data_IF_907547307592
#
_entry.id   IF_907547307592
#
_cell.length_a   1.000
_cell.length_b   1.000
_cell.length_c   1.000
_cell.angle_alpha   90.00
_cell.angle_beta   90.00
_cell.angle_gamma   90.00
#
_symmetry.space_group_name_H-M   'P 1'
#
loop_
_entity.id
_entity.type
_entity.pdbx_description
1 polymer ?
#
# COMPACT_ATOMS: atom_id res chain seq x y z
N UNK A 1 27.57 25.84 -28.41
CA UNK A 1 26.31 24.67 -27.89
C UNK A 1 24.99 24.66 -28.70
N UNK A 2 24.51 24.45 -29.37
CA UNK A 2 23.17 23.60 -30.33
C UNK A 2 22.48 23.50 -29.64
N UNK A 3 21.39 23.99 -29.36
CA UNK A 3 20.23 23.88 -28.62
C UNK A 3 19.26 22.90 -29.23
N UNK A 4 19.14 21.92 -28.65
CA UNK A 4 18.44 20.58 -28.91
C UNK A 4 17.46 20.44 -30.06
N UNK A 5 16.98 20.29 -30.92
CA UNK A 5 16.06 19.74 -31.82
C UNK A 5 14.61 19.66 -31.04
N UNK A 6 13.80 20.03 -31.16
CA UNK A 6 12.26 19.57 -30.58
C UNK A 6 11.68 18.51 -31.08
N UNK A 7 12.01 17.64 -32.37
CA UNK A 7 12.10 16.33 -32.28
C UNK A 7 12.60 14.94 -31.03
N UNK A 8 14.44 15.54 -30.92
CA UNK A 8 15.17 15.03 -30.26
C UNK A 8 14.13 15.28 -28.75
N UNK A 9 14.30 16.80 -28.20
CA UNK A 9 13.42 16.58 -27.42
C UNK A 9 12.72 15.96 -26.40
N UNK A 10 11.21 15.49 -27.54
CA UNK A 10 10.49 14.77 -27.73
C UNK A 10 10.91 13.16 -27.68
N UNK A 11 11.74 12.90 -28.06
CA UNK A 11 12.45 11.52 -28.00
C UNK A 11 12.81 11.17 -26.54
N UNK A 12 13.21 12.25 -26.21
CA UNK A 12 14.19 11.97 -24.53
C UNK A 12 13.02 11.69 -23.83
N UNK A 13 11.99 12.76 -23.75
CA UNK A 13 10.93 12.74 -23.05
C UNK A 13 9.71 11.45 -23.23
N UNK A 14 9.67 10.90 -24.38
CA UNK A 14 9.39 9.26 -24.18
C UNK A 14 9.86 8.31 -23.43
N UNK A 15 11.39 8.72 -23.72
CA UNK A 15 12.20 7.76 -23.08
C UNK A 15 12.44 7.72 -21.49
N UNK A 16 12.01 9.10 -21.10
CA UNK A 16 12.27 9.27 -19.98
C UNK A 16 10.61 8.40 -18.87
N UNK A 17 9.55 9.11 -19.85
CA UNK A 17 8.35 8.44 -19.33
C UNK A 17 8.50 7.06 -18.95
N UNK A 18 9.25 5.94 -20.64
CA UNK A 18 8.76 4.89 -20.04
C UNK A 18 10.25 4.36 -19.19
N UNK A 19 11.37 4.73 -19.07
CA UNK A 19 12.25 4.15 -17.79
C UNK A 19 11.28 4.70 -16.19
N UNK A 20 10.64 5.62 -16.46
CA UNK A 20 10.17 5.63 -14.88
C UNK A 20 9.20 4.68 -14.54
N UNK A 21 8.34 4.36 -16.07
CA UNK A 21 7.64 3.24 -15.80
C UNK A 21 8.00 1.53 -15.21
N UNK A 22 9.39 1.54 -16.26
CA UNK A 22 10.47 0.44 -15.88
C UNK A 22 10.68 0.54 -14.79
N UNK A 23 11.45 1.52 -14.05
CA UNK A 23 11.31 1.83 -12.64
C UNK A 23 9.92 1.47 -11.55
N UNK A 24 9.34 1.86 -11.82
CA UNK A 24 8.17 1.55 -10.90
C UNK A 24 7.24 0.58 -10.90
N UNK A 25 7.81 -0.42 -12.33
CA UNK A 25 7.32 -1.58 -12.36
C UNK A 25 8.62 -2.63 -11.40
N UNK A 26 9.73 -2.24 -11.70
CA UNK A 26 10.80 -2.71 -11.15
C UNK A 26 10.71 -2.64 -9.48
N UNK A 27 10.28 -1.70 -8.62
CA UNK A 27 9.95 -1.19 -7.47
C UNK A 27 9.09 -2.06 -7.02
N UNK A 28 7.46 -2.08 -7.67
CA UNK A 28 6.80 -2.59 -7.43
C UNK A 28 7.27 -4.39 -6.85
N UNK A 29 7.87 -4.86 -8.24
CA UNK A 29 8.19 -6.41 -7.86
C UNK A 29 9.01 -6.80 -6.56
N UNK A 30 9.97 -5.69 -5.94
CA UNK A 30 10.98 -5.49 -5.20
C UNK A 30 10.07 -5.64 -3.55
N UNK A 31 9.36 -4.56 -3.47
CA UNK A 31 8.17 -4.88 -2.88
C UNK A 31 7.62 -6.19 -2.66
N UNK A 32 6.88 -6.55 -3.57
CA UNK A 32 6.46 -7.81 -3.60
C UNK A 32 7.05 -9.17 -3.12
N UNK A 33 8.71 -9.12 -3.65
CA UNK A 33 9.23 -9.92 -3.25
C UNK A 33 9.70 -10.02 -1.85
N UNK A 34 10.12 -8.89 -1.23
CA UNK A 34 10.19 -8.43 0.62
C UNK A 34 8.96 -9.11 1.06
N UNK A 35 7.09 -9.06 0.65
CA UNK A 35 6.49 -9.21 1.27
C UNK A 35 6.06 -11.24 0.90
N UNK A 36 6.70 -11.34 -0.12
CA UNK A 36 6.67 -12.59 -0.89
C UNK A 36 6.64 -14.04 0.27
N UNK A 37 7.89 -13.59 1.37
CA UNK A 37 7.99 -14.65 1.88
C UNK A 37 6.92 -14.73 3.56
N UNK A 38 6.56 -13.42 3.70
CA UNK A 38 5.53 -13.41 4.84
C UNK A 38 3.86 -13.99 4.05
N UNK A 39 3.79 -13.81 2.59
CA UNK A 39 2.24 -14.05 2.45
C UNK A 39 2.75 -15.55 2.00
N UNK A 40 3.92 -16.56 1.89
CA UNK A 40 3.77 -18.00 1.77
C UNK A 40 3.43 -18.29 3.24
N UNK A 41 4.20 -18.38 3.95
CA UNK A 41 3.85 -18.47 5.06
C UNK A 41 2.36 -18.20 5.80
N UNK A 42 1.79 -17.22 5.22
CA UNK A 42 0.30 -17.49 5.53
C UNK A 42 -0.62 -18.17 4.58
N UNK A 43 -0.09 -18.24 3.50
CA UNK A 43 -1.08 -19.58 2.83
C UNK A 43 -0.84 -20.63 3.33
N UNK A 44 0.66 -20.92 4.23
CA UNK A 44 0.99 -22.82 4.55
C UNK A 44 -0.45 -22.41 5.85
N UNK A 45 -0.20 -21.53 6.82
CA UNK A 45 -1.14 -20.90 7.72
C UNK A 45 -2.80 -21.35 7.81
N UNK A 46 -3.07 -21.00 6.57
CA UNK A 46 -4.64 -21.20 6.29
C UNK A 46 -4.67 -22.44 5.53
N UNK A 47 -3.63 -23.14 5.04
CA UNK A 47 -3.79 -24.26 4.64
C UNK A 47 -4.07 -25.23 5.65
N UNK A 48 -3.27 -25.14 6.51
CA UNK A 48 -2.93 -26.12 8.17
C UNK A 48 -4.10 -25.75 8.66
N UNK A 49 -4.97 -24.51 8.76
CA UNK A 49 -5.80 -24.25 9.52
C UNK A 49 -7.27 -25.53 8.93
N UNK A 50 -7.68 -24.89 7.22
CA UNK A 50 -8.40 -25.84 6.90
C UNK A 50 -8.30 -27.49 6.74
N UNK A 51 -7.41 -28.39 6.71
CA UNK A 51 -6.98 -29.37 6.53
C UNK A 51 -6.94 -30.10 8.19
N UNK A 52 -6.38 -28.61 9.12
CA UNK A 52 -6.95 -29.57 10.62
C UNK A 52 -7.99 -29.41 10.96
N UNK A 53 -8.97 -28.42 10.49
CA UNK A 53 -10.41 -28.30 10.71
C UNK A 53 -11.30 -29.02 10.01
N UNK A 54 -10.88 -29.38 8.54
CA UNK A 54 -11.40 -30.60 7.92
C UNK A 54 -11.60 -32.16 8.38
N UNK A 55 -9.98 -32.60 8.94
CA UNK A 55 -9.80 -34.04 10.15
C UNK A 55 -10.88 -33.59 10.90
N UNK A 56 -11.03 -32.68 11.80
CA UNK A 56 -12.05 -32.14 12.84
C UNK A 56 -13.27 -32.84 12.61
N UNK A 57 -13.77 -31.55 11.80
CA UNK A 57 -15.06 -32.16 11.31
C UNK A 57 -15.38 -33.86 10.91
N UNK A 58 -14.18 -34.42 10.26
CA UNK A 58 -14.62 -35.80 9.76
C UNK A 58 -14.46 -36.74 11.10
N UNK A 59 -13.77 -36.54 12.07
CA UNK A 59 -13.66 -37.47 13.17
C UNK A 59 -14.58 -37.44 14.03
N UNK A 60 -15.53 -36.13 14.37
CA UNK A 60 -16.70 -35.81 15.09
C UNK A 60 -17.86 -35.84 14.82
N UNK A 61 -18.79 -36.90 14.83
CA UNK A 61 -19.90 -36.80 14.54
C UNK A 61 -21.11 -35.92 15.16
N UNK A 62 -20.78 -35.17 16.08
CA UNK A 62 -21.61 -34.10 17.18
C UNK A 62 -21.52 -32.50 16.27
N UNK A 63 -22.97 -32.47 16.13
CA UNK A 63 -23.42 -30.87 15.38
C UNK A 63 -22.37 -29.88 15.68
N UNK A 64 -22.64 -29.29 16.77
CA UNK A 64 -21.68 -28.49 17.12
C UNK A 64 -20.21 -28.21 16.82
N UNK A 65 -19.53 -29.14 16.86
CA UNK A 65 -18.30 -29.60 16.73
C UNK A 65 -18.11 -29.29 14.71
N UNK A 66 -19.05 -30.08 14.43
CA UNK A 66 -18.31 -29.84 12.68
C UNK A 66 -19.09 -29.00 12.35
N UNK A 67 -20.01 -28.31 12.98
CA UNK A 67 -20.73 -26.26 12.40
C UNK A 67 -19.29 -25.89 12.98
N UNK A 68 -18.87 -25.83 14.27
CA UNK A 68 -17.96 -24.68 14.53
C UNK A 68 -16.48 -25.20 13.25
N UNK A 69 -16.23 -26.38 12.88
CA UNK A 69 -14.89 -26.84 12.29
C UNK A 69 -15.18 -26.10 10.93
N UNK A 70 -16.81 -26.31 10.16
CA UNK A 70 -17.28 -25.77 8.99
C UNK A 70 -16.75 -24.40 9.01
N UNK A 71 -17.44 -23.51 10.02
CA UNK A 71 -16.95 -21.79 9.91
C UNK A 71 -15.34 -21.54 9.94
N UNK A 72 -14.72 -22.40 10.59
CA UNK A 72 -13.33 -22.16 10.58
C UNK A 72 -12.59 -22.05 9.46
N UNK A 73 -13.53 -22.94 8.56
CA UNK A 73 -12.50 -23.66 7.07
C UNK A 73 -12.77 -22.65 5.96
N UNK A 74 -14.33 -22.32 6.37
CA UNK A 74 -14.82 -20.77 5.40
C UNK A 74 -13.84 -19.43 5.82
N UNK A 75 -13.83 -19.06 7.11
CA UNK A 75 -13.62 -17.99 7.13
C UNK A 75 -11.58 -17.92 6.69
N UNK A 76 -11.05 -19.41 6.85
CA UNK A 76 -9.54 -18.91 6.68
C UNK A 76 -9.70 -19.41 4.62
N UNK A 77 -11.12 -20.05 3.93
CA UNK A 77 -11.08 -19.72 2.46
C UNK A 77 -10.80 -18.22 2.23
N UNK A 78 -11.76 -17.63 3.24
CA UNK A 78 -12.22 -16.21 2.52
C UNK A 78 -11.53 -15.55 2.53
N UNK A 79 -10.30 -16.00 4.26
CA UNK A 79 -9.12 -15.07 3.90
C UNK A 79 -8.57 -15.24 2.79
N UNK A 80 -7.94 -16.55 2.28
CA UNK A 80 -7.21 -17.21 1.45
C UNK A 80 -7.53 -16.01 0.60
N UNK A 81 -8.65 -15.94 -0.01
CA UNK A 81 -9.37 -15.51 -1.55
C UNK A 81 -8.71 -13.51 -1.29
N UNK A 82 -9.29 -13.30 0.20
CA UNK A 82 -8.33 -12.17 0.01
C UNK A 82 -7.07 -11.99 0.00
N UNK A 83 -6.65 -12.43 0.00
CA UNK A 83 -5.07 -12.18 -0.46
C UNK A 83 -5.06 -12.55 -1.67
N UNK A 84 -5.19 -13.67 -2.37
CA UNK A 84 -5.24 -13.99 -3.56
C UNK A 84 -5.44 -12.53 -4.37
N UNK A 85 -6.60 -12.29 -4.28
CA UNK A 85 -7.41 -10.79 -4.75
C UNK A 85 -6.43 -9.54 -4.63
N UNK A 86 -5.84 -9.59 -3.44
CA UNK A 86 -5.06 -8.13 -3.33
C UNK A 86 -3.64 -8.61 -3.93
N UNK A 87 -3.02 -9.27 -3.57
CA UNK A 87 -1.67 -10.03 -4.56
C UNK A 87 -1.89 -9.69 -5.81
N UNK A 88 -2.89 -9.99 -6.66
CA UNK A 88 -3.43 -10.32 -8.06
C UNK A 88 -3.87 -8.88 -8.21
N UNK A 89 -4.41 -7.77 -7.74
CA UNK A 89 -4.84 -6.46 -7.46
C UNK A 89 -3.52 -6.01 -7.96
N UNK A 90 -2.66 -6.06 -7.05
CA UNK A 90 -1.44 -5.08 -7.07
C UNK A 90 -0.76 -6.07 -8.28
N UNK A 91 -0.55 -7.41 -8.73
CA UNK A 91 -0.06 -7.72 -10.05
C UNK A 91 -0.21 -7.33 -11.11
N UNK A 92 -1.60 -7.42 -11.16
CA UNK A 92 -2.50 -6.96 -12.53
C UNK A 92 -2.58 -5.69 -13.36
N UNK A 93 -3.06 -4.94 -12.17
CA UNK A 93 -3.14 -3.41 -12.41
C UNK A 93 -2.09 -2.46 -13.23
N UNK A 94 -1.33 -2.94 -13.14
CA UNK A 94 0.11 -2.35 -14.23
C UNK A 94 0.12 -2.71 -15.56
N UNK A 95 -0.71 -2.91 -15.89
CA UNK A 95 -1.30 -3.33 -17.47
C UNK A 95 -2.46 -2.61 -18.14
N UNK A 96 -3.41 -2.30 -17.30
CA UNK A 96 -4.25 -1.21 -17.78
C UNK A 96 -3.71 -0.03 -18.23
N UNK A 97 -3.23 0.93 -18.96
CA UNK A 97 -3.55 2.23 -19.55
C UNK A 97 -4.18 3.05 -18.71
N UNK A 98 -3.33 3.91 -17.79
CA UNK A 98 -3.94 5.01 -16.72
C UNK A 98 -4.92 5.59 -16.82
N UNK A 99 -6.10 4.49 -16.35
CA UNK A 99 -7.66 4.75 -16.52
C UNK A 99 -7.75 5.06 -14.96
N UNK A 100 -8.57 5.84 -14.17
CA UNK A 100 -9.07 6.06 -13.27
C UNK A 100 -10.64 6.05 -12.49
N UNK A 101 -10.68 5.18 -11.97
CA UNK A 101 -12.10 4.37 -11.71
C UNK A 101 -12.38 4.93 -10.03
N UNK A 102 -13.25 5.71 -9.98
CA UNK A 102 -13.86 5.69 -8.60
C UNK A 102 -14.60 4.56 -7.75
N UNK A 103 -13.63 4.88 -6.63
CA UNK A 103 -13.13 3.98 -5.75
C UNK A 103 -13.34 4.69 -3.94
N UNK A 104 -14.16 3.39 -3.22
CA UNK A 104 -13.91 3.81 -1.58
C UNK A 104 -12.56 4.18 -1.31
N UNK A 105 -11.98 4.86 -0.46
CA UNK A 105 -10.27 4.60 -0.30
C UNK A 105 -11.08 3.86 0.49
N UNK A 106 -11.49 3.77 1.72
CA UNK A 106 -11.61 2.80 2.71
C UNK A 106 -11.05 1.36 2.53
N UNK A 107 -12.24 0.90 1.30
CA UNK A 107 -12.18 -0.30 0.93
C UNK A 107 -10.32 -0.40 -0.17
N UNK A 108 -10.20 0.42 -0.34
CA UNK A 108 -8.64 0.34 -1.33
C UNK A 108 -8.23 0.26 -0.38
N UNK A 109 -7.70 0.47 1.01
CA UNK A 109 -6.66 0.84 2.58
C UNK A 109 -6.99 -0.25 3.48
N UNK A 110 -8.40 -1.09 3.05
CA UNK A 110 -8.52 -2.27 3.94
C UNK A 110 -7.85 -3.57 2.40
N UNK A 111 -7.85 -3.56 1.43
CA UNK A 111 -7.36 -4.49 0.46
C UNK A 111 -6.02 -4.37 0.97
N UNK A 112 -5.11 -3.21 1.07
CA UNK A 112 -3.78 -3.13 1.05
C UNK A 112 -3.11 -3.45 2.40
N UNK A 113 -4.02 -3.13 3.49
CA UNK A 113 -3.58 -3.97 4.72
C UNK A 113 -3.98 -5.71 5.69
N UNK A 114 -4.73 -6.03 4.40
CA UNK A 114 -4.95 -7.47 4.47
C UNK A 114 -3.47 -7.83 3.90
N UNK A 115 -2.45 -7.43 2.95
CA UNK A 115 -1.34 -8.04 2.42
C UNK A 115 -0.60 -7.61 3.40
N UNK A 116 -0.40 -6.57 3.76
CA UNK A 116 1.08 -6.15 4.96
C UNK A 116 0.59 -6.72 6.76
N UNK A 117 -0.58 -6.79 6.74
CA UNK A 117 -0.87 -7.22 8.11
C UNK A 117 -0.08 -8.38 8.66
N UNK A 118 0.60 -9.69 8.52
CA UNK A 118 1.22 -10.79 8.48
C UNK A 118 3.01 -9.96 8.30
N UNK A 119 3.10 -9.28 7.52
CA UNK A 119 4.56 -8.64 8.03
C UNK A 119 4.56 -7.75 9.32
N UNK A 120 3.63 -7.04 9.34
CA UNK A 120 3.69 -6.47 10.86
C UNK A 120 3.55 -6.92 11.88
N UNK A 121 2.38 -7.82 11.83
CA UNK A 121 2.74 -8.89 13.31
C UNK A 121 4.41 -9.43 13.63
N UNK A 122 4.81 -9.92 12.02
CA UNK A 122 6.08 -10.50 12.64
C UNK A 122 7.04 -9.74 12.95
N UNK A 123 7.12 -8.07 12.71
CA UNK A 123 7.85 -6.95 12.98
C UNK A 123 7.27 -6.67 14.43
N UNK A 124 6.15 -7.40 15.26
CA UNK A 124 5.82 -6.53 16.44
C UNK A 124 5.37 -5.18 16.62
N UNK A 125 4.79 -4.72 15.15
CA UNK A 125 3.73 -3.52 14.90
C UNK A 125 2.63 -4.02 15.31
N UNK A 126 1.98 -3.42 15.96
CA UNK A 126 0.66 -3.21 16.25
C UNK A 126 -0.25 -2.18 15.16
N UNK A 127 -1.26 -2.72 14.33
CA UNK A 127 -1.85 -1.49 13.16
C UNK A 127 -3.25 -1.17 14.27
N UNK A 128 -3.30 -0.03 13.92
CA UNK A 128 -4.92 0.85 14.48
C UNK A 128 -5.40 1.46 13.19
N UNK A 129 -6.52 1.37 12.62
CA UNK A 129 -6.96 1.87 11.70
C UNK A 129 -8.25 2.63 12.58
N UNK A 130 -8.89 3.85 11.76
CA UNK A 130 -9.44 4.84 11.77
C UNK A 130 -10.35 4.94 10.78
N UNK A 131 -11.82 4.77 10.53
CA UNK A 131 -11.98 5.48 9.23
C UNK A 131 -13.26 6.02 9.27
N UNK A 132 -13.26 7.66 8.93
CA UNK A 132 -14.75 8.26 9.17
C UNK A 132 -14.98 8.54 7.95
N UNK A 133 -16.97 7.83 7.89
CA UNK A 133 -16.73 8.22 6.80
C UNK A 133 -16.16 7.00 5.36
N UNK A 134 -16.99 7.14 3.88
CA UNK A 134 -16.61 6.58 3.16
C UNK A 134 -16.48 7.22 1.60
N UNK A 135 -15.08 7.89 2.01
CA UNK A 135 -14.59 8.97 1.38
C UNK A 135 -14.36 8.55 -0.41
N UNK A 136 -15.01 8.65 -1.53
CA UNK A 136 -14.82 8.15 -2.90
C UNK A 136 -13.69 9.06 -3.58
N UNK A 137 -13.09 8.54 -4.36
CA UNK A 137 -11.77 9.12 -5.26
C UNK A 137 -11.55 8.43 -6.64
N UNK A 138 -11.14 9.28 -7.37
CA UNK A 138 -11.07 8.86 -8.67
C UNK A 138 -9.96 8.54 -9.00
N UNK A 139 -9.23 7.55 -9.17
CA UNK A 139 -7.62 6.99 -9.00
C UNK A 139 -7.06 5.88 -9.35
N UNK A 140 -6.08 5.57 -10.25
CA UNK A 140 -5.71 4.68 -10.53
C UNK A 140 -4.83 3.19 -9.41
N UNK A 141 -6.12 2.56 -9.07
CA UNK A 141 -5.63 1.88 -7.92
C UNK A 141 -5.01 1.09 -7.94
N UNK A 142 -4.05 0.57 -8.71
CA UNK A 142 -2.76 -0.21 -8.83
C UNK A 142 -1.20 0.70 -8.06
N UNK A 143 -1.70 1.85 -8.93
CA UNK A 143 -0.90 3.19 -8.18
C UNK A 143 -0.76 3.39 -7.09
N UNK A 144 -1.88 4.11 -6.34
CA UNK A 144 -2.54 4.40 -4.79
C UNK A 144 -2.17 2.90 -4.01
N UNK A 145 -3.18 1.92 -4.27
CA UNK A 145 -2.11 0.99 -3.50
C UNK A 145 -0.62 0.72 -3.53
N UNK A 146 -0.07 0.68 -4.23
CA UNK A 146 1.65 0.82 -4.66
C UNK A 146 2.01 1.94 -3.39
N UNK A 147 1.59 3.08 -3.87
CA UNK A 147 1.68 4.47 -2.40
C UNK A 147 2.10 3.71 -1.31
N UNK A 148 0.70 3.52 -1.03
CA UNK A 148 0.26 2.66 0.29
C UNK A 148 0.71 2.26 1.33
N UNK A 149 1.69 0.54 0.19
CA UNK A 149 2.17 -0.65 0.41
C UNK A 149 3.43 -0.03 0.94
N UNK A 150 4.52 1.35 -0.31
CA UNK A 150 5.51 1.45 0.34
C UNK A 150 5.85 2.07 1.09
N UNK A 151 4.37 3.18 1.51
CA UNK A 151 4.50 3.95 2.92
C UNK A 151 4.62 3.19 3.99
N UNK A 152 3.68 2.26 4.24
CA UNK A 152 3.56 0.93 4.97
C UNK A 152 5.04 0.09 5.31
N UNK A 153 5.38 -0.34 4.43
CA UNK A 153 6.59 -1.02 4.69
C UNK A 153 8.09 0.27 4.97
N UNK A 154 7.73 0.95 4.64
CA UNK A 154 8.95 2.35 5.06
C UNK A 154 8.37 2.36 6.58
N UNK A 155 7.28 2.46 7.22
CA UNK A 155 7.29 2.77 8.82
C UNK A 155 7.76 1.61 9.77
N UNK A 156 7.06 0.48 8.83
CA UNK A 156 7.99 -0.80 9.72
C UNK A 156 9.30 -0.48 9.57
N UNK A 157 10.09 -0.61 8.60
CA UNK A 157 11.76 -0.70 8.82
C UNK A 157 11.48 0.83 9.67
N UNK A 158 11.28 1.82 10.04
CA UNK A 158 12.01 2.75 11.19
C UNK A 158 11.26 2.44 12.33
N UNK A 159 10.52 0.90 12.50
CA UNK A 159 10.40 0.43 13.70
C UNK A 159 10.68 -1.32 13.93
N UNK A 160 12.31 -0.80 14.06
CA UNK A 160 13.34 -2.31 13.91
C UNK A 160 12.71 -3.24 15.04
N UNK A 161 12.52 -2.84 16.26
CA UNK A 161 11.77 -2.85 18.11
C UNK A 161 10.62 -3.25 17.74
N UNK A 162 9.90 -2.84 16.56
CA UNK A 162 8.31 -2.77 17.29
C UNK A 162 8.12 -1.70 17.41
N UNK A 163 6.15 -1.38 17.19
CA UNK A 163 5.85 -0.36 17.69
C UNK A 163 4.38 0.19 17.13
N UNK A 164 3.71 1.12 16.73
CA UNK A 164 2.36 1.26 16.88
C UNK A 164 2.55 1.91 15.28
N UNK A 165 1.53 1.31 14.79
CA UNK A 165 1.09 1.88 12.73
C UNK A 165 -0.30 2.55 13.36
N UNK A 166 -0.63 3.62 12.81
CA UNK A 166 -2.30 3.77 12.91
C UNK A 166 -2.25 4.11 11.25
N UNK A 167 -3.04 4.17 10.87
CA UNK A 167 -4.08 4.24 9.29
C UNK A 167 -5.32 5.03 9.49
N UNK A 168 -5.73 6.01 9.08
CA UNK A 168 -7.05 6.66 9.10
C UNK A 168 -7.14 7.40 7.72
N UNK A 169 -8.74 7.79 7.39
CA UNK A 169 -8.98 7.56 6.16
C UNK A 169 -10.40 8.57 6.39
N UNK A 170 -10.55 9.81 6.13
CA UNK A 170 -11.61 10.24 6.26
C UNK A 170 -11.47 11.48 5.01
N UNK A 171 -12.86 12.42 5.46
CA UNK A 171 -12.80 13.72 4.80
C UNK A 171 -11.72 14.55 5.17
N UNK A 172 -11.27 15.47 4.63
CA UNK A 172 -10.21 16.50 4.79
C UNK A 172 -11.13 17.32 5.08
N UNK A 173 -10.59 18.44 6.16
CA UNK A 173 -10.68 19.56 6.57
C UNK A 173 -10.67 20.57 5.20
N UNK A 174 -9.85 20.33 4.26
CA UNK A 174 -10.00 21.26 3.37
C UNK A 174 -10.91 20.54 2.45
N UNK A 175 -11.93 21.19 1.39
CA UNK A 175 -13.35 20.99 0.81
C UNK A 175 -12.81 20.29 -0.03
N UNK A 176 -13.47 19.22 -0.65
CA UNK A 176 -13.03 18.60 -1.66
C UNK A 176 -12.08 17.66 -1.61
N UNK A 177 -11.51 17.64 -0.68
CA UNK A 177 -10.64 16.09 -0.80
C UNK A 177 -11.29 15.16 0.15
N UNK A 178 -10.39 14.12 0.41
CA UNK A 178 -10.47 12.75 1.14
C UNK A 178 -8.96 12.88 1.68
N UNK A 179 -8.67 12.29 2.71
CA UNK A 179 -7.42 12.07 3.44
C UNK A 179 -7.12 10.95 4.29
N UNK A 180 -5.89 10.48 3.45
CA UNK A 180 -5.79 9.28 4.13
C UNK A 180 -4.09 9.70 4.92
N UNK A 181 -4.10 9.37 6.33
CA UNK A 181 -2.84 9.27 7.20
C UNK A 181 -2.46 8.21 7.55
N UNK A 182 -1.04 8.33 7.28
CA UNK A 182 -0.35 6.80 7.73
C UNK A 182 0.40 7.36 8.95
N UNK A 183 0.32 6.86 10.52
CA UNK A 183 1.13 7.10 11.42
C UNK A 183 1.91 6.53 11.75
N UNK A 184 3.73 6.64 11.93
CA UNK A 184 4.01 5.37 12.73
C UNK A 184 5.02 5.95 13.73
N UNK A 185 5.15 5.09 14.68
CA UNK A 185 6.13 5.22 16.58
C UNK A 185 7.35 5.28 16.29
N UNK A 186 7.73 5.53 14.57
CA UNK A 186 9.55 4.79 14.91
C UNK A 186 10.86 5.71 15.10
N UNK A 187 11.42 5.68 15.08
CA UNK A 187 12.58 6.84 14.91
C UNK A 187 12.28 8.13 14.42
N UNK A 188 11.48 8.52 13.56
CA UNK A 188 11.26 9.75 13.22
C UNK A 188 12.72 10.31 12.34
N UNK A 189 12.80 11.57 11.67
CA UNK A 189 13.28 11.95 10.64
C UNK A 189 13.96 13.38 11.59
N UNK A 190 15.16 13.81 11.32
CA UNK A 190 15.95 14.91 11.32
C UNK A 190 15.97 15.64 10.27
N UNK A 191 15.87 17.33 10.47
CA UNK A 191 14.88 17.93 9.69
C UNK A 191 15.83 18.33 8.18
N UNK A 192 16.62 17.83 8.52
CA UNK A 192 17.31 17.90 7.01
C UNK A 192 17.57 16.75 6.33
N UNK A 193 16.71 15.50 6.75
CA UNK A 193 16.62 14.28 6.04
C UNK A 193 15.21 14.65 5.56
N UNK A 194 14.27 15.30 6.28
CA UNK A 194 13.05 15.65 6.17
C UNK A 194 12.85 16.61 4.46
N UNK A 195 13.97 17.31 4.84
CA UNK A 195 13.83 18.38 3.51
C UNK A 195 14.03 17.62 1.78
N UNK A 196 14.77 16.22 2.58
CA UNK A 196 15.60 15.46 1.02
C UNK A 196 14.57 14.22 0.92
N UNK A 197 13.67 14.09 2.12
CA UNK A 197 12.93 12.48 1.41
C UNK A 197 12.38 12.22 -0.05
N UNK A 198 11.80 13.52 -0.33
CA UNK A 198 11.38 13.37 -1.94
C UNK A 198 12.40 13.50 -2.89
N UNK A 199 13.38 13.81 -2.48
CA UNK A 199 14.40 13.72 -4.01
C UNK A 199 14.97 12.18 -4.31
N UNK A 200 14.71 12.36 -5.76
CA UNK A 200 15.26 10.91 -6.00
C UNK A 200 16.47 10.22 -5.34
N UNK A 201 16.66 9.08 -5.42
CA UNK A 201 17.84 8.57 -4.85
C UNK A 201 18.43 8.61 -3.50
N UNK A 202 17.45 9.57 -3.34
CA UNK A 202 17.82 9.65 -1.36
C UNK A 202 17.56 8.41 -0.66
N UNK A 203 18.72 7.88 0.37
CA UNK A 203 18.08 7.29 1.21
C UNK A 203 19.19 7.26 2.46
N UNK A 204 18.79 6.98 3.65
CA UNK A 204 19.72 6.52 5.13
C UNK A 204 19.65 5.29 5.56
N UNK A 205 19.33 4.70 4.40
CA UNK A 205 19.15 3.52 4.53
C UNK A 205 20.30 2.53 3.88
N UNK A 206 21.48 1.80 4.82
CA UNK A 206 22.55 1.54 4.83
C UNK A 206 22.21 0.30 3.81
N UNK A 207 23.18 0.09 3.36
CA UNK A 207 23.17 -1.03 2.08
C UNK A 207 23.60 -2.23 2.65
N UNK A 208 22.80 -2.92 2.85
CA UNK A 208 23.43 -4.58 3.38
C UNK A 208 24.74 -5.29 2.92
N UNK A 209 25.10 -6.48 3.21
CA UNK A 209 26.10 -7.05 3.11
C UNK A 209 25.41 -8.31 1.83
N UNK A 210 24.05 -8.01 1.99
CA UNK A 210 23.44 -8.72 0.40
C UNK A 210 23.28 -7.80 -0.40
N UNK A 211 23.02 -6.33 -0.32
CA UNK A 211 23.24 -5.59 -1.89
C UNK A 211 22.00 -4.87 -1.42
N UNK A 212 21.27 -5.44 -0.30
CA UNK A 212 19.79 -4.93 -0.10
C UNK A 212 19.68 -3.55 0.51
N UNK A 213 19.89 -2.26 -0.10
CA UNK A 213 19.74 -0.82 0.33
C UNK A 213 18.58 -0.57 0.12
N UNK A 214 18.34 0.69 0.82
CA UNK A 214 16.80 1.42 -0.12
C UNK A 214 17.11 1.71 -1.47
N UNK A 215 16.58 2.11 -2.45
CA UNK A 215 17.17 2.38 -3.98
C UNK A 215 16.77 3.74 -3.60
N UNK A 216 16.42 4.56 -2.82
CA UNK A 216 15.86 6.10 -2.54
C UNK A 216 14.90 6.63 -3.53
N UNK A 217 14.09 5.38 -3.83
CA UNK A 217 13.33 6.11 -5.24
C UNK A 217 11.41 5.79 -4.64
N UNK A 218 11.30 5.07 -3.05
CA UNK A 218 9.94 4.90 -3.15
C UNK A 218 9.15 6.11 -3.22
N UNK A 219 9.91 6.96 -1.92
CA UNK A 219 8.87 8.30 -1.79
C UNK A 219 8.84 9.70 -2.93
N UNK A 220 10.24 9.29 -3.82
CA UNK A 220 9.51 10.15 -4.97
C UNK A 220 8.79 10.06 -5.85
N UNK A 221 8.49 8.61 -5.99
CA UNK A 221 7.51 8.58 -7.29
C UNK A 221 5.89 8.15 -6.25
N UNK A 222 6.08 7.91 -4.90
CA UNK A 222 4.72 8.15 -3.77
C UNK A 222 4.46 9.68 -4.26
N UNK A 223 5.24 10.71 -3.97
CA UNK A 223 4.83 11.60 -4.65
C UNK A 223 4.57 11.90 -5.71
N UNK A 224 5.13 11.85 -6.72
CA UNK A 224 4.45 11.56 -8.13
C UNK A 224 3.44 11.26 -8.40
N UNK A 225 3.14 9.61 -8.13
CA UNK A 225 2.08 9.41 -8.51
C UNK A 225 0.77 9.63 -7.84
N UNK A 226 0.90 10.94 -6.27
CA UNK A 226 -0.13 11.14 -5.66
C UNK A 226 -0.41 13.12 -6.41
N UNK A 227 0.28 13.57 -7.03
CA UNK A 227 0.69 14.65 -7.60
C UNK A 227 -0.47 14.28 -9.10
N UNK A 228 0.25 13.07 -9.69
CA UNK A 228 -0.52 12.84 -10.97
C UNK A 228 -1.97 12.62 -11.02
N UNK A 229 -2.54 12.42 -9.64
CA UNK A 229 -4.04 12.56 -9.46
C UNK A 229 -4.28 13.76 -8.67
N UNK A 230 -3.73 14.55 -9.03
CA UNK A 230 -4.26 16.17 -8.65
C UNK A 230 -4.32 15.98 -6.87
N UNK A 231 -3.55 15.28 -6.52
CA UNK A 231 -3.42 14.91 -4.84
C UNK A 231 -2.40 15.77 -4.33
N UNK A 232 -2.10 15.47 -3.08
CA UNK A 232 -0.92 16.08 -2.12
C UNK A 232 -0.59 15.13 -1.00
N UNK A 233 0.80 14.89 -1.15
CA UNK A 233 1.74 13.93 0.19
C UNK A 233 2.23 15.64 0.93
N UNK A 234 2.03 14.81 2.32
CA UNK A 234 2.67 15.88 3.23
C UNK A 234 2.93 14.88 4.24
N UNK A 235 4.05 15.48 4.95
CA UNK A 235 4.99 14.46 5.84
C UNK A 235 5.28 15.25 7.02
N UNK A 236 4.92 14.69 8.28
CA UNK A 236 5.27 15.38 9.80
C UNK A 236 6.20 14.49 10.24
N UNK A 237 7.63 14.69 10.46
CA UNK A 237 8.06 14.03 11.19
C UNK A 237 9.25 14.69 12.47
N UNK A 238 9.38 13.92 13.61
CA UNK A 238 10.30 15.06 14.83
C UNK A 238 11.16 13.48 15.19
N UNK A 239 12.38 13.19 15.43
CA UNK A 239 13.43 12.30 15.40
C UNK A 239 13.08 11.58 17.17
N UNK A 240 12.47 10.38 17.24
CA UNK A 240 12.18 10.00 18.13
C UNK A 240 10.75 9.91 18.70
N UNK A 241 9.82 10.52 17.62
CA UNK A 241 8.20 10.91 17.38
C UNK A 241 7.69 10.16 16.73
N UNK A 242 8.43 9.30 16.04
CA UNK A 242 7.67 8.79 14.43
C UNK A 242 7.41 9.92 13.28
N UNK A 243 7.12 8.79 12.49
CA UNK A 243 6.60 9.76 11.21
C UNK A 243 4.73 9.69 10.90
N UNK A 244 4.33 10.88 10.13
CA UNK A 244 3.15 11.01 9.62
C UNK A 244 3.00 11.46 8.38
N UNK A 245 2.68 10.55 6.82
CA UNK A 245 2.36 10.30 6.21
C UNK A 245 0.82 10.89 5.66
N UNK A 246 0.55 11.60 5.49
CA UNK A 246 -1.13 12.04 4.81
C UNK A 246 -0.96 12.06 3.32
N UNK A 247 -1.55 11.71 2.60
CA UNK A 247 -2.07 11.67 1.46
C UNK A 247 -3.37 12.34 0.65
N UNK A 248 -3.61 13.16 0.59
CA UNK A 248 -4.93 14.22 -0.12
C UNK A 248 -5.09 13.71 -1.09
N UNK A 249 -6.53 13.40 -1.63
CA UNK A 249 -6.93 12.86 -3.04
C UNK A 249 -8.26 13.86 -3.07
N UNK A 250 -8.54 14.23 -4.42
CA UNK A 250 -9.66 14.81 -5.03
C UNK A 250 -10.78 14.07 -4.64
N UNK A 251 -11.84 14.30 -3.66
CA UNK A 251 -13.23 13.55 -3.86
C UNK A 251 -13.76 13.43 -5.46
N UNK A 252 -14.25 11.83 -5.35
CA UNK A 252 -14.91 12.16 -6.81
C UNK A 252 -16.27 12.45 -6.66
N UNK A 253 -16.59 13.95 -7.73
CA UNK A 253 -18.04 14.42 -7.80
C UNK A 253 -18.64 13.54 -8.18
N UNK A 254 -20.00 13.43 -7.28
CA UNK A 254 -20.95 12.49 -7.66
C UNK A 254 -22.07 12.91 -8.86
N UNK A 255 -21.38 12.39 -9.68
CA UNK A 255 -22.31 12.68 -10.59
C UNK A 255 -23.70 11.65 -10.39
N UNK A 256 -24.62 12.29 -10.16
CA UNK A 256 -26.15 11.71 -9.84
C UNK A 256 -26.51 11.07 -11.71
N UNK A 257 -26.67 10.79 -11.51
CA UNK A 257 -27.00 10.13 -12.94
C UNK A 257 -28.61 9.86 -12.66
N UNK A 258 -29.01 11.00 -12.85
CA UNK A 258 -30.49 10.84 -13.15
C UNK A 258 -30.93 10.38 -13.97
N UNK A 259 -31.36 8.91 -13.79
CA UNK A 259 -31.99 8.12 -14.63
C UNK A 259 -33.91 8.53 -14.72
N UNK A 260 -33.23 9.47 -15.97
CA UNK A 260 -35.02 9.20 -16.88
C UNK A 260 -35.86 8.03 -16.92
N UNK A 261 -36.66 8.26 -16.42
CA UNK A 261 -37.74 7.13 -16.38
C UNK A 261 -38.33 7.00 -17.92
#
# INVERSE_FOLDING_TARGET
MSTPDKPEIAALQRRIVELEQQLLQSQKLATVGELASSMTHEFNNILTTIINYAKLGLRHKDHPTREKALDKILNAGLRAAKITTGALAFSRRGKADGQREVVDLVDLVQDVLVLVEKDLKVHRVRLQTQFDGHPTAAVNVGQVQQVLVNLIVNARQAMPSGGHLSVTVRPSADAGLAEIAIRDSGQGMAPEVLQRIFEPYFTTKATDSQGQGGTGLGLSLARQVIESHQGRIRVDSAVGQGTTFTLKLPLAKLTVVQKAG
#
